data_IF_904563682660
#
_entry.id   IF_904563682660
#
_cell.length_a   1.000
_cell.length_b   1.000
_cell.length_c   1.000
_cell.angle_alpha   90.00
_cell.angle_beta   90.00
_cell.angle_gamma   90.00
#
_symmetry.space_group_name_H-M   'P 1'
#
loop_
_entity.id
_entity.type
_entity.pdbx_description
1 polymer ?
#
# COMPACT_ATOMS: atom_id res chain seq x y z
N UNK A 1 7.40 31.94 -47.95
CA UNK A 1 6.43 31.94 -46.75
C UNK A 1 6.67 30.41 -46.58
N UNK A 2 7.81 30.30 -45.10
CA UNK A 2 7.66 28.63 -44.96
C UNK A 2 6.48 28.58 -43.58
N UNK A 3 5.19 27.33 -43.62
CA UNK A 3 4.69 27.81 -42.63
C UNK A 3 5.30 26.51 -41.37
N UNK A 4 5.60 27.36 -40.02
CA UNK A 4 5.97 26.53 -38.83
C UNK A 4 4.86 25.56 -38.44
N UNK A 5 4.93 24.24 -38.74
CA UNK A 5 4.11 23.53 -37.52
C UNK A 5 4.40 23.80 -36.35
N UNK A 6 3.47 23.98 -35.73
CA UNK A 6 4.31 23.86 -33.81
C UNK A 6 3.20 22.45 -33.78
N UNK A 7 3.97 21.63 -33.33
CA UNK A 7 3.47 20.53 -32.62
C UNK A 7 3.59 20.12 -31.16
N UNK A 8 1.90 20.71 -30.56
CA UNK A 8 2.22 20.13 -29.15
C UNK A 8 2.23 19.38 -29.13
N UNK A 9 3.54 18.94 -28.54
CA UNK A 9 3.39 17.64 -27.49
C UNK A 9 3.44 17.75 -26.39
N UNK A 10 1.93 17.27 -25.93
CA UNK A 10 1.74 17.25 -24.53
C UNK A 10 2.79 15.83 -24.01
N UNK A 11 3.10 16.75 -23.08
CA UNK A 11 4.00 15.26 -22.05
C UNK A 11 2.64 14.64 -21.45
N UNK A 12 2.56 13.55 -21.77
CA UNK A 12 1.68 12.49 -21.57
C UNK A 12 2.94 11.99 -20.49
N UNK A 13 2.81 12.08 -18.76
CA UNK A 13 3.59 11.83 -18.26
C UNK A 13 3.07 10.30 -17.66
N UNK A 14 3.44 9.35 -18.54
CA UNK A 14 3.20 8.10 -18.35
C UNK A 14 3.32 7.92 -16.43
N UNK A 15 2.22 8.10 -15.64
CA UNK A 15 2.35 7.55 -14.39
C UNK A 15 2.53 6.29 -14.73
N UNK A 16 3.44 5.90 -13.79
CA UNK A 16 3.60 4.45 -13.16
C UNK A 16 1.87 4.05 -12.24
N UNK A 17 1.28 3.21 -12.84
CA UNK A 17 0.05 2.84 -11.72
C UNK A 17 -0.13 3.53 -10.49
N UNK A 18 -0.96 4.16 -9.85
CA UNK A 18 -1.24 4.05 -8.29
C UNK A 18 -1.27 3.11 -7.46
N UNK A 19 -1.32 2.01 -8.36
CA UNK A 19 -1.86 0.39 -7.87
C UNK A 19 -1.18 -0.12 -8.32
N UNK A 20 -0.65 -1.64 -7.28
CA UNK A 20 -0.05 -2.80 -7.77
C UNK A 20 -0.56 -3.96 -7.86
N UNK A 21 -1.43 -4.60 -8.59
CA UNK A 21 -1.64 -5.70 -8.21
C UNK A 21 -1.03 -7.16 -8.25
N UNK A 22 -1.44 -8.03 -6.96
CA UNK A 22 -0.31 -9.10 -6.34
C UNK A 22 -1.29 -10.18 -7.32
N UNK A 23 -0.43 -10.65 -8.21
CA UNK A 23 -1.01 -11.94 -9.26
C UNK A 23 -1.24 -12.99 -8.48
N UNK A 24 -0.75 -13.27 -6.96
CA UNK A 24 -0.46 -14.68 -6.21
C UNK A 24 -1.74 -14.48 -5.29
N UNK A 25 -2.47 -13.50 -4.84
CA UNK A 25 -3.45 -13.07 -4.18
C UNK A 25 -4.65 -12.76 -4.74
N UNK A 26 -4.33 -11.83 -5.87
CA UNK A 26 -5.79 -11.50 -6.70
C UNK A 26 -6.02 -9.94 -6.22
N UNK A 27 -5.25 -9.69 -4.75
CA UNK A 27 -5.30 -8.55 -4.29
C UNK A 27 -5.20 -7.18 -5.43
N UNK A 28 -5.55 -6.75 -4.71
CA UNK A 28 -5.14 -4.72 -5.30
C UNK A 28 -4.53 -4.35 -3.92
N UNK A 29 -3.62 -3.56 -4.53
CA UNK A 29 -2.53 -2.83 -3.33
C UNK A 29 -2.20 -1.29 -3.72
N UNK A 30 -2.78 -0.59 -2.94
CA UNK A 30 -2.36 1.11 -3.33
C UNK A 30 -0.50 0.96 -3.17
N UNK A 31 0.02 1.60 -4.53
CA UNK A 31 1.54 2.02 -4.81
C UNK A 31 1.67 3.37 -5.53
N UNK A 32 1.03 4.40 -4.55
CA UNK A 32 1.74 5.62 -4.57
C UNK A 32 2.45 6.45 -3.70
N UNK A 33 2.76 7.65 -3.89
CA UNK A 33 3.73 7.98 -2.78
C UNK A 33 3.15 8.33 -1.97
N UNK A 34 1.42 8.39 -1.21
CA UNK A 34 1.04 8.29 -0.07
C UNK A 34 1.53 6.99 1.00
N UNK A 35 1.81 6.06 0.38
CA UNK A 35 2.40 4.85 1.29
C UNK A 35 3.87 4.86 2.12
N UNK A 36 4.70 5.81 0.83
CA UNK A 36 5.55 6.41 1.54
C UNK A 36 6.32 7.48 2.36
N UNK A 37 5.13 8.68 1.70
CA UNK A 37 5.33 9.84 2.38
C UNK A 37 4.62 10.02 4.07
N UNK A 38 3.84 9.02 4.23
CA UNK A 38 3.12 9.14 5.39
C UNK A 38 3.40 8.27 6.39
N UNK A 39 3.19 8.64 7.76
CA UNK A 39 3.56 7.46 8.90
C UNK A 39 2.27 8.14 9.88
N UNK A 40 1.43 7.34 9.97
CA UNK A 40 0.30 7.96 11.21
C UNK A 40 0.11 6.70 11.96
N UNK A 41 -1.35 7.34 12.82
CA UNK A 41 -1.72 6.46 14.33
C UNK A 41 -2.66 5.42 13.62
N UNK A 42 -2.79 4.12 13.86
CA UNK A 42 -3.38 3.26 13.15
C UNK A 42 -4.99 3.39 13.20
N UNK A 43 -5.68 4.60 14.07
CA UNK A 43 -6.78 5.10 13.97
C UNK A 43 -6.96 6.23 12.54
N UNK A 44 -6.25 6.46 12.17
CA UNK A 44 -5.68 7.55 10.85
C UNK A 44 -5.53 6.82 9.51
N UNK A 45 -4.86 5.74 9.82
CA UNK A 45 -4.73 4.80 9.24
C UNK A 45 -5.92 4.05 8.39
N UNK A 46 -6.56 3.89 9.73
CA UNK A 46 -8.25 2.91 9.52
C UNK A 46 -9.07 4.19 8.79
N UNK A 47 -8.76 5.08 9.12
CA UNK A 47 -9.89 6.46 8.48
C UNK A 47 -9.61 6.34 7.01
N UNK A 48 -8.04 6.67 6.61
CA UNK A 48 -7.44 7.03 5.70
C UNK A 48 -7.98 5.89 4.62
N UNK A 49 -7.75 4.34 4.47
CA UNK A 49 -8.04 3.80 3.58
C UNK A 49 -9.52 3.46 3.75
N UNK A 50 -10.42 3.76 4.47
CA UNK A 50 -12.11 4.07 4.54
C UNK A 50 -12.07 5.43 3.27
N UNK A 51 -11.76 6.42 3.55
CA UNK A 51 -11.64 7.46 2.56
C UNK A 51 -11.11 7.84 1.31
N UNK A 52 -10.45 6.87 1.53
CA UNK A 52 -9.22 6.66 0.07
C UNK A 52 -10.03 6.50 -1.42
N UNK A 53 -9.99 7.70 -2.46
CA UNK A 53 -10.27 7.23 -3.73
C UNK A 53 -9.43 7.03 -4.40
N UNK A 54 -9.01 5.95 -5.38
CA UNK A 54 -7.86 5.71 -5.75
C UNK A 54 -8.25 5.05 -7.36
N UNK A 55 -7.60 5.95 -8.33
CA UNK A 55 -8.39 5.29 -9.88
C UNK A 55 -9.55 4.72 -9.76
N UNK A 56 -9.93 5.89 -9.02
CA UNK A 56 -11.92 5.34 -9.76
C UNK A 56 -12.90 4.12 -8.38
N UNK A 57 -11.76 3.38 -7.06
CA UNK A 57 -11.98 2.67 -6.05
C UNK A 57 -12.39 3.33 -5.34
N UNK A 58 -13.34 2.94 -4.34
CA UNK A 58 -13.44 3.60 -3.27
C UNK A 58 -13.94 2.44 -1.48
N UNK A 59 -13.52 1.10 -2.46
CA UNK A 59 -13.68 -0.10 -1.47
C UNK A 59 -12.44 -0.31 -0.88
N UNK A 60 -11.35 0.97 -0.49
CA UNK A 60 -10.09 0.77 0.30
C UNK A 60 -10.13 -0.01 1.47
N UNK A 61 -9.46 -0.62 2.44
CA UNK A 61 -9.24 -1.04 3.77
C UNK A 61 -8.01 -0.88 4.45
N UNK A 62 -7.64 -1.31 5.46
CA UNK A 62 -6.06 -1.94 6.01
C UNK A 62 -6.34 -3.28 6.20
N UNK A 63 -5.01 -3.93 5.35
CA UNK A 63 -4.58 -4.99 5.18
C UNK A 63 -4.97 -6.15 6.75
N UNK A 64 -5.06 -7.20 6.34
CA UNK A 64 -5.17 -8.44 7.36
C UNK A 64 -3.09 -8.30 7.90
N UNK A 65 -3.31 -9.25 8.80
CA UNK A 65 -1.67 -9.23 9.07
C UNK A 65 -1.32 -10.22 7.91
N UNK A 66 -2.29 -11.56 7.70
CA UNK A 66 -1.60 -12.43 6.61
C UNK A 66 -1.96 -11.79 5.59
N UNK A 67 -2.25 -11.00 4.89
CA UNK A 67 -2.64 -10.40 3.76
C UNK A 67 -0.94 -9.71 3.55
N UNK A 68 -0.29 -8.57 4.95
CA UNK A 68 0.64 -8.51 4.40
C UNK A 68 1.81 -9.04 4.26
N UNK A 69 1.72 -10.44 4.93
CA UNK A 69 2.06 -11.65 4.97
C UNK A 69 2.94 -12.18 3.89
N UNK A 70 1.73 -12.36 2.96
CA UNK A 70 2.01 -12.24 1.41
C UNK A 70 2.72 -11.59 0.62
N UNK A 71 3.26 -10.35 0.89
CA UNK A 71 4.01 -9.61 0.21
C UNK A 71 5.54 -9.77 0.82
N UNK A 72 5.95 -10.75 1.95
CA UNK A 72 7.24 -10.59 2.50
C UNK A 72 7.98 -11.41 1.71
N UNK A 73 9.66 -11.12 0.74
CA UNK A 73 9.85 -11.99 0.48
C UNK A 73 11.35 -11.95 1.37
N UNK A 74 11.35 -13.26 2.15
CA UNK A 74 12.21 -13.87 3.06
C UNK A 74 13.88 -13.99 2.62
N UNK A 75 14.30 -13.69 1.06
CA UNK A 75 15.21 -13.62 0.84
C UNK A 75 15.91 -12.32 0.26
N UNK A 76 15.54 -11.12 0.08
CA UNK A 76 15.27 -9.71 0.64
C UNK A 76 15.37 -9.48 1.92
N UNK A 77 16.20 -8.48 1.70
CA UNK A 77 16.35 -7.29 3.55
C UNK A 77 16.54 -5.73 2.47
N UNK A 78 15.84 -5.21 3.33
CA UNK A 78 15.81 -3.52 2.89
C UNK A 78 15.22 -3.27 1.75
N UNK A 79 14.41 -3.03 1.27
CA UNK A 79 12.89 -3.93 1.87
C UNK A 79 13.09 -5.75 1.47
N UNK A 80 12.31 -6.39 2.29
CA UNK A 80 11.89 -7.86 2.41
C UNK A 80 10.56 -8.09 1.73
N UNK A 81 10.20 -7.47 0.31
CA UNK A 81 8.85 -7.49 -0.14
C UNK A 81 9.14 -8.12 -1.37
N UNK A 82 8.20 -8.73 -2.06
CA UNK A 82 8.06 -9.22 -3.22
C UNK A 82 7.96 -7.87 -4.38
N UNK A 83 8.44 -8.80 -5.66
CA UNK A 83 8.20 -7.36 -6.75
C UNK A 83 7.19 -6.89 -7.13
N UNK A 84 6.82 -6.30 -7.87
CA UNK A 84 6.02 -5.03 -8.02
C UNK A 84 5.28 -3.86 -7.92
N UNK A 85 5.90 -3.21 -6.99
CA UNK A 85 5.72 -2.32 -6.12
C UNK A 85 6.96 -1.41 -5.87
N UNK A 86 6.39 -0.37 -6.44
CA UNK A 86 7.20 0.99 -6.82
C UNK A 86 7.21 2.02 -5.37
N UNK A 87 6.39 2.02 -4.62
CA UNK A 87 6.56 2.80 -3.68
C UNK A 87 6.82 2.37 -2.19
N UNK A 88 7.76 1.47 -1.88
CA UNK A 88 8.35 0.46 -0.67
C UNK A 88 9.12 1.31 0.04
N UNK A 89 8.98 0.87 2.00
CA UNK A 89 10.05 1.29 2.27
C UNK A 89 10.38 0.73 3.70
N UNK A 90 11.63 0.63 4.39
CA UNK A 90 11.85 -0.70 4.94
C UNK A 90 11.66 -0.54 6.51
N UNK A 91 10.17 -0.17 6.67
CA UNK A 91 9.66 0.33 7.81
C UNK A 91 8.57 -0.78 8.06
N UNK A 92 7.42 -0.80 9.53
CA UNK A 92 6.76 -0.52 10.01
C UNK A 92 5.48 -0.71 9.25
N UNK A 93 4.69 -1.51 8.74
CA UNK A 93 3.08 -1.08 8.64
C UNK A 93 1.67 -1.68 8.38
N UNK A 94 1.15 -0.81 9.09
CA UNK A 94 -0.19 -1.83 10.09
C UNK A 94 -0.75 -2.71 9.65
N UNK A 95 -1.37 -3.48 9.95
CA UNK A 95 -2.42 -4.24 10.00
C UNK A 95 -3.81 -4.21 10.59
N UNK A 96 -5.20 -4.61 10.16
CA UNK A 96 -6.47 -4.47 10.90
C UNK A 96 -6.29 -5.58 12.15
N UNK A 97 -5.35 -6.43 12.08
CA UNK A 97 -5.42 -7.35 12.87
C UNK A 97 -5.20 -7.02 14.52
N UNK A 98 -5.90 -7.09 15.34
CA UNK A 98 -5.84 -6.88 16.78
C UNK A 98 -4.79 -7.75 17.24
N UNK A 99 -3.81 -7.59 18.54
CA UNK A 99 -2.98 -7.94 19.25
C UNK A 99 -3.97 -8.44 20.42
N UNK A 100 -4.24 -9.59 20.59
CA UNK A 100 -5.59 -10.47 21.45
C UNK A 100 -4.80 -9.70 23.12
N UNK A 101 -3.69 -10.17 23.43
CA UNK A 101 -3.75 -9.84 24.67
C UNK A 101 -3.39 -8.51 24.99
N UNK A 102 -3.30 -7.74 24.29
CA UNK A 102 -3.15 -5.83 24.51
C UNK A 102 -3.92 -5.08 23.43
N UNK A 103 -5.10 -4.50 23.93
CA UNK A 103 -6.29 -3.87 22.97
C UNK A 103 -5.49 -2.43 22.42
N UNK A 104 -4.22 -2.06 23.24
CA UNK A 104 -3.69 -0.87 22.76
C UNK A 104 -2.52 -1.50 21.21
N UNK A 105 -2.68 -2.37 21.12
CA UNK A 105 -1.77 -2.63 20.11
C UNK A 105 -2.59 -3.36 18.93
N UNK A 106 -1.54 -3.42 17.76
CA UNK A 106 -2.25 -4.03 16.76
C UNK A 106 -0.97 -4.80 16.52
N UNK A 107 -1.42 -6.01 15.31
CA UNK A 107 -0.09 -5.88 14.56
C UNK A 107 0.19 -5.12 13.30
N UNK A 108 1.16 -6.01 12.77
CA UNK A 108 2.24 -5.31 11.04
C UNK A 108 3.10 -6.04 10.91
N UNK A 109 3.71 -5.65 9.71
CA UNK A 109 5.06 -6.15 9.22
C UNK A 109 5.81 -4.93 9.49
N UNK A 110 6.87 -5.10 9.88
CA UNK A 110 8.23 -4.33 9.64
C UNK A 110 9.03 -5.03 8.45
N UNK A 111 8.94 -4.38 6.96
CA UNK A 111 9.81 -4.82 5.65
C UNK A 111 11.11 -4.54 5.44
N UNK A 112 11.78 -4.07 6.87
CA UNK A 112 13.41 -4.69 6.83
C UNK A 112 13.89 -5.76 6.41
N UNK A 113 12.62 -6.56 7.28
CA UNK A 113 13.21 -7.91 7.42
C UNK A 113 12.03 -8.99 6.95
N UNK A 114 11.00 -8.46 7.42
CA UNK A 114 9.39 -8.99 6.57
C UNK A 114 9.18 -9.55 8.57
N UNK A 115 9.59 -9.09 9.51
CA UNK A 115 9.29 -9.55 11.28
C UNK A 115 7.48 -8.95 11.06
N UNK A 116 6.70 -9.89 11.74
CA UNK A 116 5.71 -9.49 12.00
C UNK A 116 5.29 -9.55 13.66
N UNK A 117 5.02 -8.09 13.88
CA UNK A 117 4.76 -8.24 15.41
C UNK A 117 3.99 -6.93 16.16
N UNK A 118 3.32 -6.89 17.45
CA UNK A 118 2.61 -5.77 17.55
C UNK A 118 3.44 -4.62 17.98
N UNK A 119 2.19 -3.58 17.52
CA UNK A 119 2.56 -1.88 18.08
C UNK A 119 1.79 -1.34 18.80
N UNK A 120 2.29 -0.60 19.55
CA UNK A 120 1.46 0.39 20.03
C UNK A 120 -0.02 1.16 19.31
N UNK A 121 -1.18 1.12 18.87
CA UNK A 121 -1.75 1.97 17.95
C UNK A 121 -2.13 3.75 17.51
N UNK A 122 -0.82 4.06 19.32
CA UNK A 122 -0.87 5.54 18.80
C UNK A 122 0.46 6.18 17.93
N UNK A 123 1.40 4.72 17.98
CA UNK A 123 2.74 5.41 17.19
C UNK A 123 2.43 5.78 15.67
N UNK A 124 3.42 6.36 14.86
CA UNK A 124 2.76 6.79 13.50
C UNK A 124 3.63 5.85 12.91
N UNK A 125 3.06 4.71 12.11
CA UNK A 125 3.48 3.76 11.30
C UNK A 125 3.22 4.04 9.52
N UNK A 126 3.68 3.33 8.61
CA UNK A 126 3.04 3.33 7.03
C UNK A 126 1.74 2.36 7.36
N UNK A 127 1.00 2.82 6.32
CA UNK A 127 -0.41 1.93 5.59
C UNK A 127 -0.18 1.99 4.06
N UNK A 128 -0.42 0.23 3.74
CA UNK A 128 -0.58 0.17 1.99
C UNK A 128 -1.92 -0.14 2.17
N UNK A 129 -2.97 0.44 2.17
CA UNK A 129 -4.46 0.04 1.61
C UNK A 129 -4.63 -0.91 0.85
N UNK A 130 -5.25 -1.72 0.76
CA UNK A 130 -5.96 -3.40 -0.28
C UNK A 130 -7.19 -3.30 -0.34
N UNK A 131 -7.49 -3.78 -1.25
CA UNK A 131 -9.06 -3.91 -2.24
C UNK A 131 -8.71 -5.23 -2.44
N UNK A 132 -10.32 -5.68 -2.71
CA UNK A 132 -9.91 -7.18 -2.75
C UNK A 132 -10.67 -6.79 -4.93
N UNK A 133 -10.04 -7.93 -6.16
CA UNK A 133 -9.96 -7.07 -7.20
C UNK A 133 -11.56 -8.33 -7.50
N UNK A 134 -12.75 -7.23 -7.36
CA UNK A 134 -14.13 -7.78 -7.81
C UNK A 134 -13.79 -8.02 -9.05
N UNK A 135 -13.97 -9.31 -10.24
CA UNK A 135 -13.68 -9.06 -11.49
C UNK A 135 -14.80 -7.94 -12.03
N UNK A 136 -14.43 -7.30 -13.12
CA UNK A 136 -15.11 -5.96 -13.92
C UNK A 136 -16.60 -7.03 -14.21
N UNK A 137 -17.86 -6.56 -13.89
CA UNK A 137 -19.14 -7.35 -14.20
C UNK A 137 -18.78 -7.06 -15.78
N UNK A 138 -19.19 -8.40 -16.08
CA UNK A 138 -19.15 -8.51 -17.53
C UNK A 138 -20.43 -7.60 -18.29
#
# INVERSE_FOLDING_TARGET
>A
MKKKLLILATVVSLHAGEMAIDGYTGLTWQDNRDVVDNLVTYKKAYQYCQDLTLEGYSDWRVPTITELLTLVSYNKYKPAIIGGFNHVEDNFYWSSTPFKDDSTQNWGVDFRDGVSEPNGISYDRRVRCVRTTNPPKK
#
